data_IF_213301510419
#
_entry.id   IF_213301510419
#
_cell.length_a   1.000
_cell.length_b   1.000
_cell.length_c   1.000
_cell.angle_alpha   90.00
_cell.angle_beta   90.00
_cell.angle_gamma   90.00
#
_symmetry.space_group_name_H-M   'P 1'
#
loop_
_entity.id
_entity.type
_entity.pdbx_description
1 polymer ?
#
# COMPACT_ATOMS: atom_id res chain seq x y z
N UNK A 1 -23.04 -20.51 -69.49
CA UNK A 1 -21.97 -20.72 -68.44
C UNK A 1 -22.69 -20.68 -66.91
N UNK A 2 -23.00 -22.32 -66.27
CA UNK A 2 -23.59 -22.45 -65.59
C UNK A 2 -22.72 -22.15 -64.22
N UNK A 3 -22.72 -20.69 -63.37
CA UNK A 3 -21.92 -20.66 -62.20
C UNK A 3 -22.79 -21.64 -61.24
N UNK A 4 -22.05 -22.64 -60.87
CA UNK A 4 -22.00 -23.61 -59.69
C UNK A 4 -22.38 -22.81 -58.27
N UNK A 5 -23.20 -22.97 -57.57
CA UNK A 5 -23.30 -21.94 -56.22
C UNK A 5 -22.66 -23.01 -55.23
N UNK A 6 -21.80 -22.48 -54.22
CA UNK A 6 -20.80 -23.18 -53.60
C UNK A 6 -22.35 -24.06 -52.39
N UNK A 7 -22.38 -25.21 -52.35
CA UNK A 7 -22.74 -25.82 -51.46
C UNK A 7 -22.57 -25.71 -49.80
N UNK A 8 -23.76 -26.18 -49.14
CA UNK A 8 -23.28 -25.93 -47.68
C UNK A 8 -22.31 -26.17 -46.89
N UNK A 9 -21.82 -27.27 -47.23
CA UNK A 9 -20.98 -28.38 -46.98
C UNK A 9 -18.95 -27.19 -47.12
N UNK A 10 -19.54 -26.42 -48.23
CA UNK A 10 -17.89 -25.62 -48.58
C UNK A 10 -18.01 -24.37 -47.85
N UNK A 11 -19.09 -23.98 -47.19
CA UNK A 11 -19.46 -22.57 -46.34
C UNK A 11 -19.15 -23.26 -45.09
N UNK A 12 -19.01 -24.36 -44.55
CA UNK A 12 -19.27 -24.99 -43.36
C UNK A 12 -17.26 -25.03 -42.63
N UNK A 13 -16.77 -25.85 -43.92
CA UNK A 13 -15.43 -25.77 -44.28
C UNK A 13 -14.98 -24.35 -44.21
N UNK A 14 -14.93 -23.51 -44.83
CA UNK A 14 -14.40 -22.04 -44.91
C UNK A 14 -14.33 -21.51 -43.56
N UNK A 15 -16.11 -21.55 -42.70
CA UNK A 15 -15.98 -21.17 -41.54
C UNK A 15 -15.14 -21.87 -40.00
N UNK A 16 -14.50 -22.94 -40.32
CA UNK A 16 -13.81 -23.77 -39.72
C UNK A 16 -12.62 -23.83 -40.12
N UNK A 17 -12.14 -23.46 -41.25
CA UNK A 17 -10.88 -23.10 -41.60
C UNK A 17 -10.77 -21.53 -41.06
N UNK A 18 -11.15 -20.29 -41.05
CA UNK A 18 -11.23 -18.96 -40.44
C UNK A 18 -11.13 -19.02 -38.99
N UNK A 19 -11.94 -19.96 -38.00
CA UNK A 19 -11.71 -20.56 -37.01
C UNK A 19 -10.52 -20.75 -36.14
N UNK A 20 -9.97 -21.84 -37.22
CA UNK A 20 -8.58 -22.12 -36.89
C UNK A 20 -7.22 -20.73 -37.04
N UNK A 21 -7.57 -20.51 -38.26
CA UNK A 21 -6.45 -19.24 -38.86
C UNK A 21 -6.73 -18.44 -37.34
N UNK A 22 -8.01 -18.22 -36.91
CA UNK A 22 -8.01 -17.16 -35.79
C UNK A 22 -7.38 -17.72 -34.60
N UNK A 23 -7.55 -18.88 -34.42
CA UNK A 23 -7.17 -19.71 -33.04
C UNK A 23 -5.35 -19.73 -32.95
N UNK A 24 -5.18 -19.94 -34.36
CA UNK A 24 -3.37 -19.96 -34.81
C UNK A 24 -2.93 -18.38 -34.37
N UNK A 25 -3.43 -17.64 -35.10
CA UNK A 25 -2.85 -16.46 -34.97
C UNK A 25 -2.76 -15.69 -33.11
N UNK A 26 -4.37 -16.24 -32.75
CA UNK A 26 -3.86 -15.46 -31.25
C UNK A 26 -3.03 -16.54 -30.23
N UNK A 27 -2.83 -17.55 -30.76
CA UNK A 27 -1.76 -18.52 -30.22
C UNK A 27 -0.36 -18.11 -30.12
N UNK A 28 0.32 -17.77 -31.54
CA UNK A 28 1.47 -16.51 -32.02
C UNK A 28 1.67 -15.61 -31.39
N UNK A 29 0.20 -14.67 -31.13
CA UNK A 29 0.54 -13.66 -30.43
C UNK A 29 0.83 -13.12 -28.53
N UNK A 30 0.37 -14.21 -28.62
CA UNK A 30 0.55 -14.73 -27.01
C UNK A 30 1.95 -15.14 -26.48
N UNK A 31 2.19 -15.88 -27.17
CA UNK A 31 3.85 -16.62 -27.38
C UNK A 31 4.57 -15.45 -27.81
N UNK A 32 4.24 -14.48 -28.56
CA UNK A 32 5.33 -13.53 -28.75
C UNK A 32 5.42 -12.16 -28.19
N UNK A 33 3.82 -12.14 -27.03
CA UNK A 33 3.82 -10.90 -25.90
C UNK A 33 4.53 -11.39 -25.03
N UNK A 34 4.35 -12.92 -24.64
CA UNK A 34 5.28 -13.78 -23.60
C UNK A 34 6.71 -13.43 -23.62
N UNK A 35 7.03 -13.72 -24.40
CA UNK A 35 8.44 -14.25 -25.27
C UNK A 35 9.22 -12.50 -25.16
N UNK A 36 8.36 -11.60 -25.50
CA UNK A 36 8.90 -10.25 -25.65
C UNK A 36 8.76 -9.72 -23.87
N UNK A 37 8.04 -10.24 -23.04
CA UNK A 37 8.19 -9.74 -21.58
C UNK A 37 9.52 -10.14 -20.57
N UNK A 38 9.90 -11.94 -21.29
CA UNK A 38 10.20 -12.88 -20.35
C UNK A 38 11.99 -12.56 -20.54
N UNK A 39 12.91 -12.68 -20.03
CA UNK A 39 14.15 -12.74 -20.65
C UNK A 39 14.19 -14.47 -21.37
N UNK A 40 15.12 -14.02 -22.42
CA UNK A 40 15.15 -15.96 -23.07
C UNK A 40 15.85 -16.72 -22.30
N UNK A 41 16.30 -16.50 -20.98
CA UNK A 41 17.52 -17.75 -20.39
C UNK A 41 16.40 -18.28 -19.47
N UNK A 42 15.12 -17.97 -19.40
CA UNK A 42 13.67 -18.51 -18.46
C UNK A 42 13.08 -19.38 -19.69
N UNK A 43 13.15 -19.51 -20.99
CA UNK A 43 12.64 -20.48 -22.12
C UNK A 43 13.47 -21.07 -23.07
N UNK A 44 14.85 -20.25 -23.58
CA UNK A 44 15.59 -21.66 -24.57
C UNK A 44 15.39 -23.16 -25.00
N UNK A 45 15.64 -23.49 -23.03
CA UNK A 45 15.48 -25.03 -22.98
C UNK A 45 14.33 -25.51 -23.62
N UNK A 46 13.30 -24.85 -24.21
CA UNK A 46 12.24 -24.92 -25.32
C UNK A 46 12.07 -24.96 -26.81
N UNK A 47 13.20 -24.41 -26.78
CA UNK A 47 14.02 -24.43 -28.32
C UNK A 47 14.22 -25.54 -28.83
N UNK A 48 13.27 -25.77 -30.18
CA UNK A 48 13.61 -26.78 -30.75
C UNK A 48 14.77 -26.60 -31.61
N UNK A 49 15.72 -27.89 -31.78
CA UNK A 49 16.96 -27.69 -32.87
C UNK A 49 16.64 -27.03 -34.05
N UNK A 50 15.37 -27.62 -34.64
CA UNK A 50 15.28 -27.92 -36.09
C UNK A 50 13.92 -26.67 -36.29
N UNK A 51 13.10 -26.85 -35.39
CA UNK A 51 11.97 -25.54 -35.84
C UNK A 51 12.12 -24.70 -35.22
N UNK A 52 12.99 -23.99 -33.98
CA UNK A 52 12.74 -22.94 -33.00
C UNK A 52 11.87 -23.16 -32.18
N UNK A 53 11.25 -21.67 -32.37
CA UNK A 53 10.08 -21.74 -30.93
C UNK A 53 8.53 -22.12 -31.53
N UNK A 54 8.84 -22.58 -32.76
CA UNK A 54 7.15 -22.39 -34.45
C UNK A 54 6.23 -23.38 -33.53
N UNK A 55 6.74 -24.87 -32.78
CA UNK A 55 5.87 -25.66 -32.55
C UNK A 55 5.35 -25.34 -30.90
N UNK A 56 6.07 -24.33 -29.80
CA UNK A 56 5.78 -24.30 -28.76
C UNK A 56 4.60 -23.59 -28.53
N UNK A 57 3.44 -24.25 -27.87
CA UNK A 57 2.23 -23.94 -27.40
C UNK A 57 2.91 -22.65 -26.01
N UNK A 58 1.62 -21.48 -25.98
CA UNK A 58 1.40 -20.79 -25.23
C UNK A 58 1.54 -21.30 -23.31
N UNK A 59 0.77 -22.40 -23.65
CA UNK A 59 0.45 -23.23 -22.52
C UNK A 59 1.93 -24.06 -21.95
N UNK A 60 2.60 -24.72 -22.85
CA UNK A 60 4.14 -24.91 -22.32
C UNK A 60 5.15 -23.85 -22.17
N UNK A 61 4.91 -23.11 -22.75
CA UNK A 61 5.61 -21.76 -21.97
C UNK A 61 5.11 -21.59 -20.53
N UNK A 62 4.26 -21.56 -20.10
CA UNK A 62 3.90 -21.10 -19.20
C UNK A 62 4.17 -22.22 -18.23
N UNK A 63 3.35 -23.33 -18.29
CA UNK A 63 3.84 -24.48 -17.38
C UNK A 63 5.15 -24.68 -17.05
N UNK A 64 5.74 -24.27 -18.22
CA UNK A 64 7.52 -24.70 -17.69
C UNK A 64 8.13 -23.52 -17.03
N UNK A 65 7.76 -22.35 -17.15
CA UNK A 65 8.13 -21.15 -15.94
C UNK A 65 7.51 -21.05 -14.92
N UNK A 66 6.68 -21.83 -14.67
CA UNK A 66 5.71 -22.10 -13.19
C UNK A 66 6.60 -23.16 -12.51
N UNK A 67 6.71 -24.59 -13.70
CA UNK A 67 7.29 -25.82 -13.06
C UNK A 67 8.93 -25.68 -12.31
N UNK A 68 9.65 -24.81 -13.20
CA UNK A 68 10.75 -24.41 -13.07
C UNK A 68 11.21 -23.56 -12.26
N UNK A 69 10.70 -22.22 -12.47
CA UNK A 69 11.35 -20.88 -11.99
C UNK A 69 9.66 -20.42 -10.90
N UNK A 70 8.66 -20.76 -10.91
CA UNK A 70 7.42 -20.39 -10.15
C UNK A 70 7.46 -21.15 -8.38
N UNK A 71 8.47 -22.11 -8.46
CA UNK A 71 8.53 -22.84 -7.00
C UNK A 71 8.84 -21.83 -5.85
N UNK A 72 7.68 -21.55 -4.85
CA UNK A 72 8.20 -20.52 -4.10
C UNK A 72 8.96 -22.13 -2.95
N UNK A 73 10.23 -21.11 -2.57
CA UNK A 73 11.00 -21.80 -1.99
C UNK A 73 10.58 -21.85 -0.46
N UNK A 74 11.31 -22.76 0.65
CA UNK A 74 10.55 -22.93 2.03
C UNK A 74 11.59 -21.14 2.50
N UNK A 75 12.21 -20.49 1.90
CA UNK A 75 12.89 -19.25 2.14
C UNK A 75 11.40 -18.53 2.20
N UNK A 76 10.83 -18.41 1.13
CA UNK A 76 10.19 -17.60 0.40
C UNK A 76 8.32 -17.07 1.35
N UNK A 77 8.37 -19.00 1.82
CA UNK A 77 6.94 -19.41 2.59
C UNK A 77 7.48 -18.59 4.36
N UNK A 78 8.93 -18.80 4.55
CA UNK A 78 9.49 -18.62 5.96
C UNK A 78 9.28 -16.93 5.87
N UNK A 79 9.54 -16.05 4.89
CA UNK A 79 9.86 -14.42 4.66
C UNK A 79 8.53 -14.02 4.63
N UNK A 80 7.73 -14.69 4.14
CA UNK A 80 6.02 -14.58 3.99
C UNK A 80 5.29 -14.37 5.53
N UNK A 81 5.85 -15.49 6.42
CA UNK A 81 5.34 -15.87 7.53
C UNK A 81 6.01 -14.61 8.50
N UNK A 82 7.04 -14.83 8.44
CA UNK A 82 8.14 -13.52 9.21
C UNK A 82 7.48 -12.12 9.44
N UNK A 83 7.25 -11.82 7.32
CA UNK A 83 6.97 -10.32 7.40
C UNK A 83 5.44 -9.93 7.90
N UNK A 84 4.50 -10.83 8.08
CA UNK A 84 3.41 -10.62 8.28
C UNK A 84 3.37 -10.91 10.09
N UNK A 85 3.99 -11.48 11.08
CA UNK A 85 4.05 -11.65 12.32
C UNK A 85 5.20 -10.47 12.67
N UNK A 86 5.72 -10.39 12.26
CA UNK A 86 7.00 -9.68 12.82
C UNK A 86 7.39 -8.43 12.57
N UNK A 87 7.55 -7.96 10.67
CA UNK A 87 8.08 -7.11 10.47
C UNK A 87 7.60 -5.86 9.89
N UNK A 88 5.95 -6.06 9.58
CA UNK A 88 5.15 -4.93 9.03
C UNK A 88 4.18 -4.66 10.23
N UNK A 89 4.78 -3.65 10.91
CA UNK A 89 3.37 -3.13 12.23
C UNK A 89 2.96 -1.68 11.34
N UNK A 90 1.53 -2.15 11.87
CA UNK A 90 0.78 -1.19 11.39
C UNK A 90 0.72 -0.01 12.44
N UNK A 91 0.42 1.23 11.95
CA UNK A 91 0.63 2.36 12.63
C UNK A 91 -1.08 3.13 12.19
N UNK A 92 -1.40 3.64 13.85
CA UNK A 92 -2.40 4.37 13.86
C UNK A 92 -3.04 5.73 12.94
N UNK A 93 -1.61 6.33 12.24
CA UNK A 93 -2.33 7.28 10.93
C UNK A 93 -2.07 6.36 9.90
N UNK A 94 -2.51 5.45 9.85
CA UNK A 94 -2.36 4.95 8.22
C UNK A 94 -4.33 3.89 8.40
N UNK A 95 -4.75 4.05 7.48
CA UNK A 95 -5.90 3.17 6.93
C UNK A 95 -6.07 1.76 8.00
N UNK A 96 -6.86 1.28 8.75
CA UNK A 96 -6.43 -0.13 9.61
C UNK A 96 -6.85 -1.51 8.10
N UNK A 97 -7.63 -1.06 7.03
CA UNK A 97 -7.77 -1.62 5.89
C UNK A 97 -6.13 -2.53 5.33
N UNK A 98 -5.01 -1.65 5.24
CA UNK A 98 -4.13 -1.79 5.34
C UNK A 98 -3.18 -3.57 6.25
N UNK A 99 -3.77 -3.63 7.30
CA UNK A 99 -3.57 -4.13 8.24
C UNK A 99 -4.19 -5.55 7.33
N UNK A 100 -5.87 -5.35 7.37
CA UNK A 100 -6.37 -6.21 6.29
C UNK A 100 -5.69 -6.99 5.30
N UNK A 101 -5.37 -6.11 4.79
CA UNK A 101 -4.85 -6.61 2.91
C UNK A 101 -3.40 -6.90 3.17
N UNK A 102 -2.87 -6.49 3.78
CA UNK A 102 -1.26 -6.76 4.19
C UNK A 102 -1.85 -8.84 4.81
N UNK A 103 -2.43 -8.83 6.01
CA UNK A 103 -2.42 -10.49 6.22
C UNK A 103 -3.49 -11.08 4.78
N UNK A 104 -4.32 -10.76 4.36
CA UNK A 104 -5.17 -11.48 3.32
C UNK A 104 -4.06 -12.02 1.96
N UNK A 105 -2.81 -10.96 1.46
CA UNK A 105 -1.73 -11.34 1.27
C UNK A 105 -1.07 -12.53 1.52
N UNK A 106 -1.35 -12.75 2.27
CA UNK A 106 -0.06 -13.29 3.31
C UNK A 106 -1.29 -14.51 3.18
N UNK A 107 -2.29 -14.83 3.24
CA UNK A 107 -2.57 -16.21 3.42
C UNK A 107 -3.27 -16.29 1.74
N UNK A 108 -3.24 -15.67 0.63
CA UNK A 108 -3.39 -15.68 -0.69
C UNK A 108 -1.74 -16.29 -0.80
N UNK A 109 -0.55 -16.19 -0.54
CA UNK A 109 0.30 -16.47 -0.95
C UNK A 109 0.72 -17.54 -0.52
N UNK A 110 0.15 -18.04 0.42
CA UNK A 110 0.25 -19.71 1.23
C UNK A 110 -0.59 -20.67 0.94
N UNK A 111 -1.79 -20.19 0.29
CA UNK A 111 -3.12 -21.37 0.01
C UNK A 111 -2.33 -22.74 -0.97
N UNK A 112 -1.61 -22.72 -1.90
CA UNK A 112 -1.13 -23.68 -2.26
C UNK A 112 0.15 -24.63 -1.93
N UNK A 113 0.49 -23.62 -0.94
CA UNK A 113 1.70 -24.61 -0.49
C UNK A 113 2.05 -24.82 1.22
N UNK A 114 2.11 -24.05 2.44
CA UNK A 114 1.67 -24.44 3.55
C UNK A 114 0.41 -23.12 4.44
N UNK A 115 -0.53 -23.47 3.76
CA UNK A 115 -2.14 -22.69 4.49
C UNK A 115 -1.76 -21.93 5.91
N UNK A 116 -2.06 -20.46 5.92
CA UNK A 116 -2.43 -19.71 6.72
C UNK A 116 -3.33 -20.26 7.76
N UNK A 117 -3.68 -20.86 8.59
CA UNK A 117 -4.59 -20.95 9.38
C UNK A 117 -5.46 -19.19 9.66
N UNK A 118 -6.57 -19.54 9.93
CA UNK A 118 -7.45 -18.54 10.32
C UNK A 118 -6.99 -18.24 11.67
N UNK A 119 -6.99 -19.23 12.46
CA UNK A 119 -5.96 -18.90 13.87
C UNK A 119 -4.21 -18.05 13.60
N UNK A 120 -3.48 -18.46 12.92
CA UNK A 120 -2.38 -17.76 12.68
C UNK A 120 -2.89 -16.41 12.41
N UNK A 121 -4.02 -15.99 10.95
CA UNK A 121 -4.27 -14.61 11.07
C UNK A 121 -4.18 -14.00 11.98
N UNK A 122 -5.27 -14.59 13.30
CA UNK A 122 -5.97 -14.00 14.28
C UNK A 122 -5.01 -13.27 15.20
N UNK A 123 -3.74 -14.43 15.45
CA UNK A 123 -2.77 -13.82 16.24
C UNK A 123 -2.24 -13.00 15.83
N UNK A 124 -1.75 -12.93 13.98
CA UNK A 124 -0.72 -11.89 14.05
C UNK A 124 -1.60 -10.30 13.70
N UNK A 125 -2.85 -10.58 13.60
CA UNK A 125 -3.93 -9.38 13.66
C UNK A 125 -4.11 -8.40 14.73
N UNK A 126 -4.58 -9.41 16.25
CA UNK A 126 -4.37 -9.16 17.45
C UNK A 126 -3.19 -8.64 17.90
N UNK A 127 -1.90 -9.34 17.93
CA UNK A 127 -0.27 -8.95 18.01
C UNK A 127 -0.04 -7.37 17.69
N UNK A 128 -0.09 -7.43 16.47
CA UNK A 128 0.00 -6.40 15.34
C UNK A 128 -1.17 -4.61 16.33
N UNK A 129 -2.34 -5.22 16.31
CA UNK A 129 -3.49 -4.05 16.87
C UNK A 129 -2.65 -3.65 18.50
N UNK A 130 -2.66 -4.91 19.17
CA UNK A 130 -2.06 -4.73 20.65
C UNK A 130 -0.61 -3.90 20.81
N UNK A 131 0.22 -3.77 19.88
CA UNK A 131 1.78 -3.00 19.86
C UNK A 131 1.18 -1.86 19.37
N UNK A 132 0.21 -1.88 18.32
CA UNK A 132 -0.88 -0.12 18.45
C UNK A 132 -0.78 0.55 20.15
N UNK A 133 -1.16 -0.35 20.52
CA UNK A 133 -2.14 0.31 22.04
C UNK A 133 -3.38 1.33 21.85
N UNK A 134 -3.72 1.63 20.53
CA UNK A 134 -5.32 1.92 20.73
C UNK A 134 -6.35 1.46 20.37
N UNK A 135 -6.62 0.35 20.85
CA UNK A 135 -7.45 -0.53 21.13
C UNK A 135 -7.87 -0.93 22.54
N UNK A 136 -7.72 -0.50 23.26
CA UNK A 136 -7.42 -1.86 24.47
C UNK A 136 -8.91 -1.78 25.12
N UNK A 137 -9.96 -1.09 24.84
CA UNK A 137 -11.32 -1.74 24.86
C UNK A 137 -12.23 -2.95 24.11
N UNK A 138 -11.97 -2.56 22.79
CA UNK A 138 -12.22 -3.13 21.67
C UNK A 138 -11.53 -5.02 22.04
N UNK A 139 -10.03 -4.90 22.49
CA UNK A 139 -9.27 -6.34 22.65
C UNK A 139 -9.98 -6.77 23.93
N UNK A 140 -10.45 -5.78 25.17
CA UNK A 140 -11.42 -6.60 26.01
C UNK A 140 -12.28 -7.23 25.37
N UNK A 141 -12.94 -6.78 24.64
CA UNK A 141 -14.63 -7.29 24.20
C UNK A 141 -14.05 -8.17 23.04
N UNK A 142 -13.05 -8.22 22.83
CA UNK A 142 -12.73 -9.68 21.48
C UNK A 142 -12.75 -10.72 22.38
N UNK A 143 -11.75 -10.70 23.49
CA UNK A 143 -11.36 -11.76 24.13
C UNK A 143 -12.69 -12.26 25.16
N UNK A 144 -13.50 -11.09 25.18
CA UNK A 144 -14.94 -11.99 25.62
C UNK A 144 -15.44 -13.09 24.82
N UNK A 145 -15.78 -13.19 23.27
CA UNK A 145 -16.17 -13.68 22.44
C UNK A 145 -15.61 -14.66 22.86
N UNK A 146 -16.65 -15.58 21.99
CA UNK A 146 -17.12 -17.45 22.15
C UNK A 146 -15.87 -17.57 21.28
N UNK A 147 -14.83 -18.87 21.17
CA UNK A 147 -14.20 -19.29 20.79
C UNK A 147 -14.47 -18.99 18.71
N UNK A 148 -15.86 -19.59 19.03
CA UNK A 148 -16.52 -20.05 17.33
C UNK A 148 -16.97 -18.68 16.87
N UNK A 149 -16.94 -17.84 17.33
CA UNK A 149 -16.79 -16.46 17.22
C UNK A 149 -15.97 -15.60 16.78
N UNK A 150 -14.53 -16.08 17.36
CA UNK A 150 -13.68 -15.36 16.71
C UNK A 150 -12.72 -16.01 15.83
N UNK A 151 -13.12 -15.50 14.61
CA UNK A 151 -13.04 -15.93 12.65
C UNK A 151 -12.62 -14.74 12.46
N UNK A 152 -11.66 -14.77 11.69
CA UNK A 152 -10.99 -13.55 10.80
C UNK A 152 -12.01 -12.78 10.06
N UNK A 153 -12.91 -13.49 10.11
CA UNK A 153 -14.20 -12.62 9.19
C UNK A 153 -14.61 -11.33 10.65
N UNK A 154 -14.94 -12.04 11.37
CA UNK A 154 -15.96 -11.42 12.64
C UNK A 154 -14.62 -10.29 12.97
N UNK A 155 -13.81 -10.59 13.45
CA UNK A 155 -11.90 -9.83 13.77
C UNK A 155 -12.28 -8.48 12.59
N UNK A 156 -12.39 -8.33 11.37
CA UNK A 156 -12.33 -7.39 10.14
C UNK A 156 -13.60 -6.38 10.50
N UNK A 157 -14.75 -6.98 11.13
CA UNK A 157 -15.63 -6.20 11.17
C UNK A 157 -15.70 -5.60 12.72
N UNK A 158 -15.36 -6.31 13.99
CA UNK A 158 -15.21 -5.63 15.10
C UNK A 158 -14.05 -4.87 15.10
N UNK A 159 -13.11 -4.95 14.92
CA UNK A 159 -12.08 -3.96 14.68
C UNK A 159 -12.38 -2.84 13.66
N UNK A 160 -12.93 -2.99 12.44
CA UNK A 160 -13.90 -1.87 11.91
C UNK A 160 -14.51 -1.04 12.48
N UNK A 161 -15.41 -1.56 13.12
CA UNK A 161 -16.13 -1.24 14.23
C UNK A 161 -15.66 -0.14 15.38
N UNK A 162 -14.84 -0.79 15.67
CA UNK A 162 -14.04 0.48 16.62
C UNK A 162 -12.90 1.25 16.47
N UNK A 163 -12.31 1.09 14.82
CA UNK A 163 -11.48 2.03 14.39
C UNK A 163 -11.92 3.43 14.38
N UNK A 164 -13.96 3.34 13.70
CA UNK A 164 -14.85 3.78 13.21
C UNK A 164 -15.31 5.05 14.57
N UNK A 165 -14.91 4.07 15.57
CA UNK A 165 -15.37 5.37 17.03
C UNK A 165 -14.56 5.90 17.42
N UNK A 166 -13.25 5.34 16.97
CA UNK A 166 -12.06 5.64 17.75
C UNK A 166 -12.00 7.24 16.62
N UNK A 167 -12.17 6.97 15.61
CA UNK A 167 -11.54 8.32 14.54
C UNK A 167 -13.04 9.81 14.74
N UNK A 168 -14.54 8.79 15.18
CA UNK A 168 -15.38 9.86 16.02
C UNK A 168 -14.90 10.66 16.85
N UNK A 169 -14.11 9.47 18.24
CA UNK A 169 -14.27 10.59 19.58
C UNK A 169 -12.97 11.09 19.23
N UNK A 170 -11.86 10.85 18.04
CA UNK A 170 -10.91 12.04 17.78
C UNK A 170 -11.20 13.07 16.86
N UNK A 171 -11.97 13.13 16.48
CA UNK A 171 -12.58 14.20 15.72
C UNK A 171 -13.49 15.29 16.84
N UNK A 172 -14.63 14.99 17.83
CA UNK A 172 -14.70 15.40 18.54
C UNK A 172 -14.17 16.44 19.29
N UNK A 173 -12.71 15.89 20.03
CA UNK A 173 -11.83 16.33 20.59
C UNK A 173 -11.48 17.65 19.77
N UNK A 174 -11.04 17.11 18.65
CA UNK A 174 -10.40 18.71 18.09
C UNK A 174 -11.98 19.51 17.89
N UNK A 175 -12.97 18.93 17.46
CA UNK A 175 -13.80 20.22 17.44
C UNK A 175 -13.98 21.21 18.88
N UNK A 176 -13.49 20.69 20.30
CA UNK A 176 -14.00 20.76 21.22
C UNK A 176 -12.35 22.00 21.76
N UNK A 177 -11.40 21.57 20.99
CA UNK A 177 -10.60 22.40 21.38
C UNK A 177 -10.66 23.92 20.37
N UNK A 178 -11.05 23.96 19.43
CA UNK A 178 -11.58 24.68 18.66
C UNK A 178 -12.39 25.87 19.18
N UNK A 179 -14.22 24.61 19.90
CA UNK A 179 -14.32 26.20 20.45
C UNK A 179 -13.77 26.63 21.68
N UNK A 180 -12.94 25.69 22.43
CA UNK A 180 -12.85 26.46 23.80
C UNK A 180 -11.46 27.54 23.02
N UNK A 181 -10.50 27.73 21.99
CA UNK A 181 -10.07 28.97 21.70
C UNK A 181 -10.63 29.68 20.99
N UNK A 182 -12.02 29.87 20.73
CA UNK A 182 -12.88 30.72 19.94
C UNK A 182 -13.57 31.63 21.50
N UNK A 183 -13.81 30.69 22.59
CA UNK A 183 -14.63 31.24 24.04
C UNK A 183 -13.54 32.44 24.52
N UNK A 184 -11.89 31.68 24.32
CA UNK A 184 -10.97 32.56 25.24
C UNK A 184 -10.53 33.67 24.12
N UNK A 185 -11.09 34.01 23.00
CA UNK A 185 -11.18 35.36 21.87
C UNK A 185 -12.22 36.02 22.54
N UNK A 186 -13.17 35.71 22.86
CA UNK A 186 -14.55 36.41 23.10
C UNK A 186 -14.23 37.32 24.26
N UNK A 187 -13.76 36.41 25.10
CA UNK A 187 -13.54 37.12 26.72
C UNK A 187 -12.43 37.96 26.59
N UNK A 188 -11.91 38.48 25.28
CA UNK A 188 -10.74 39.61 25.41
C UNK A 188 -11.68 41.46 25.23
N UNK A 189 -13.33 40.59 24.32
CA UNK A 189 -13.48 42.33 23.75
C UNK A 189 -14.34 42.30 24.65
N UNK A 190 -14.24 43.11 25.93
CA UNK A 190 -14.94 44.22 26.79
C UNK A 190 -14.55 45.41 26.83
N UNK A 191 -15.26 46.45 26.64
CA UNK A 191 -15.25 47.91 26.39
C UNK A 191 -13.77 48.67 27.44
N UNK A 192 -13.64 49.75 26.29
CA UNK A 192 -12.35 50.60 27.52
C UNK A 192 -12.64 51.22 27.83
N UNK A 193 -12.63 51.33 29.50
CA UNK A 193 -12.99 52.34 30.53
C UNK A 193 -11.95 53.46 30.46
N UNK A 194 -11.97 54.86 29.94
CA UNK A 194 -12.03 56.07 30.38
C UNK A 194 -11.46 56.37 31.31
N UNK A 195 -10.47 56.96 31.68
CA UNK A 195 -10.18 57.27 33.15
C UNK A 195 -8.87 58.65 32.31
N UNK A 196 -9.19 59.95 31.89
CA UNK A 196 -7.42 60.59 32.23
C UNK A 196 -7.09 60.80 33.54
N UNK A 197 -5.70 60.57 33.50
CA UNK A 197 -4.71 61.07 34.44
C UNK A 197 -3.60 61.75 33.60
N UNK A 198 -3.27 63.09 33.33
CA UNK A 198 -2.03 63.81 32.99
C UNK A 198 -0.80 63.37 33.91
N UNK A 199 0.24 62.70 33.28
CA UNK A 199 1.98 62.77 33.78
C UNK A 199 2.59 63.23 33.06
N UNK A 200 3.44 64.07 33.16
CA UNK A 200 4.52 64.47 31.90
C UNK A 200 5.54 63.53 31.10
N UNK A 201 5.86 63.82 30.05
CA UNK A 201 7.19 62.74 29.27
C UNK A 201 7.97 63.36 29.53
N UNK A 202 9.01 62.05 30.18
CA UNK A 202 10.52 62.21 29.81
C UNK A 202 10.89 61.86 28.99
N UNK A 203 12.02 62.70 28.43
CA UNK A 203 13.12 63.32 27.43
C UNK A 203 13.83 61.30 27.27
N UNK A 204 13.61 61.28 25.33
CA UNK A 204 14.64 60.09 25.07
C UNK A 204 15.94 59.93 24.98
N UNK A 205 16.91 58.94 25.55
CA UNK A 205 18.00 58.95 25.57
C UNK A 205 19.20 59.10 24.31
N UNK A 206 20.07 59.63 25.01
CA UNK A 206 21.12 60.09 23.50
C UNK A 206 22.20 59.07 23.65
N UNK A 207 22.01 58.78 22.74
CA UNK A 207 23.43 57.71 22.29
C UNK A 207 25.37 58.42 22.32
N UNK A 208 25.92 58.12 22.88
CA UNK A 208 27.19 58.61 22.80
C UNK A 208 27.92 58.39 21.49
N UNK A 209 28.05 59.37 20.93
CA UNK A 209 29.10 59.78 19.62
C UNK A 209 30.40 58.93 19.54
N UNK A 210 31.07 57.96 18.78
CA UNK A 210 32.72 57.87 18.10
C UNK A 210 32.79 58.16 17.88
N UNK A 211 34.18 59.72 17.97
CA UNK A 211 34.88 60.37 17.57
C UNK A 211 35.68 59.52 16.66
N UNK A 212 36.65 60.60 15.16
CA UNK A 212 37.30 59.76 14.42
C UNK A 212 38.64 59.95 14.59
N UNK A 213 39.25 58.71 14.04
CA UNK A 213 40.79 58.81 13.66
C UNK A 213 41.49 57.66 12.87
N UNK A 214 40.97 57.65 11.62
CA UNK A 214 42.44 56.76 10.66
C UNK A 214 43.46 56.00 10.40
N UNK A 215 43.98 55.70 9.43
CA UNK A 215 44.16 54.33 9.04
C UNK A 215 45.83 54.53 9.09
N UNK A 216 46.83 53.03 9.26
CA UNK A 216 47.51 52.80 8.37
C UNK A 216 47.44 51.19 8.46
N UNK A 217 48.49 50.89 7.51
CA UNK A 217 48.44 49.88 6.55
C UNK A 217 49.54 49.06 6.51
N UNK A 218 49.88 47.97 5.73
CA UNK A 218 50.68 47.24 5.37
C UNK A 218 51.18 45.82 6.04
N UNK A 219 50.32 44.80 5.47
CA UNK A 219 50.97 43.71 3.84
C UNK A 219 52.05 42.27 4.84
N UNK A 220 51.67 41.50 3.98
CA UNK A 220 52.59 40.53 3.73
C UNK A 220 52.49 38.67 4.56
N UNK A 221 51.67 38.22 4.47
CA UNK A 221 52.07 36.51 3.62
C UNK A 221 53.86 36.15 3.54
N UNK A 222 54.06 34.71 3.22
CA UNK A 222 53.56 33.69 3.70
C UNK A 222 54.38 32.66 4.87
N UNK A 223 54.09 31.62 5.07
CA UNK A 223 54.81 30.03 4.60
C UNK A 223 53.49 29.19 4.81
#
# INVERSE_FOLDING_TARGET
MVQQQPTWTDHEHQFSLQEFDTFEAVEHALIKTAMAAIEPVYYVALEDPDEGFTQLRYIDLIVHLREQYGQLTNEDLNNNIKTHEYDTKWIPTQPLEQLFDQINKAIAFARGHDPITDRAALRSGLDNLEKSGVFPRAMESWNEKLDDEQTWENFKTHFTAANRERRRKLTTKQAGYHDQHQANNANTKKAPTTHSTSTMRPAPPTWPTAGPMEPNATSRTPA
#
